data_IF_247295065873
#
_entry.id   IF_247295065873
#
_cell.length_a   1.000
_cell.length_b   1.000
_cell.length_c   1.000
_cell.angle_alpha   90.00
_cell.angle_beta   90.00
_cell.angle_gamma   90.00
#
_symmetry.space_group_name_H-M   'P 1'
#
loop_
_entity.id
_entity.type
_entity.pdbx_description
1 polymer ?
#
# COMPACT_ATOMS: atom_id res chain seq x y z
N UNK A 1 2.81 -30.12 -6.44
CA UNK A 1 3.14 -29.91 -5.26
C UNK A 1 2.78 -28.22 -4.60
N UNK A 2 3.09 -27.25 -5.18
CA UNK A 2 2.87 -25.76 -4.38
C UNK A 2 1.28 -25.30 -4.55
N UNK A 3 0.68 -25.78 -5.56
CA UNK A 3 -1.11 -25.77 -5.69
C UNK A 3 -1.67 -26.86 -4.69
N UNK A 4 -1.19 -27.99 -4.44
CA UNK A 4 -1.63 -28.42 -3.37
C UNK A 4 -1.34 -28.17 -2.53
N UNK A 5 -0.35 -27.34 -1.48
CA UNK A 5 0.00 -26.89 -0.25
C UNK A 5 -0.83 -25.25 -0.29
N UNK A 6 -1.97 -24.91 -1.29
CA UNK A 6 -2.49 -23.50 -1.74
C UNK A 6 -1.38 -22.46 -1.88
N UNK A 7 -0.75 -22.68 -3.16
CA UNK A 7 0.09 -21.75 -3.57
C UNK A 7 1.24 -21.04 -2.63
N UNK A 8 1.83 -20.42 -3.60
CA UNK A 8 3.03 -19.23 -2.88
C UNK A 8 2.57 -18.77 -1.05
N UNK A 9 3.71 -18.99 -0.41
CA UNK A 9 3.36 -18.10 0.96
C UNK A 9 3.19 -16.63 0.61
N UNK A 10 3.87 -15.76 -0.02
CA UNK A 10 2.99 -14.37 -0.09
C UNK A 10 2.85 -14.61 -1.53
N UNK A 11 1.86 -13.19 -1.69
CA UNK A 11 0.72 -12.82 -2.71
C UNK A 11 1.16 -11.45 -3.17
N UNK A 12 0.99 -11.28 -4.32
CA UNK A 12 1.02 -9.97 -4.60
C UNK A 12 -0.18 -9.46 -4.31
N UNK A 13 0.00 -8.11 -4.10
CA UNK A 13 -1.51 -7.55 -4.02
C UNK A 13 -1.35 -5.78 -4.19
N UNK A 14 -2.95 -4.74 -4.78
CA UNK A 14 -2.64 -3.51 -4.51
C UNK A 14 -3.16 -3.61 -3.09
N UNK A 15 -2.57 -2.03 -2.70
CA UNK A 15 -2.97 -1.43 -1.55
C UNK A 15 -2.97 -0.24 -1.95
N UNK A 16 -4.14 0.49 -1.18
CA UNK A 16 -4.87 1.63 -1.12
C UNK A 16 -4.45 2.43 0.32
N UNK A 17 -3.58 3.60 0.09
CA UNK A 17 -3.34 3.88 1.14
C UNK A 17 -4.00 5.34 1.99
N UNK A 18 -4.51 5.16 3.19
CA UNK A 18 -5.20 6.78 3.55
C UNK A 18 -4.71 7.50 3.85
N UNK A 19 -5.16 8.42 2.68
CA UNK A 19 -4.61 10.12 2.41
C UNK A 19 -4.62 10.43 3.45
N UNK A 20 -5.59 10.65 4.55
CA UNK A 20 -6.04 11.57 5.71
C UNK A 20 -4.74 11.49 6.72
N UNK A 21 -4.55 9.77 6.99
CA UNK A 21 -2.93 9.27 7.69
C UNK A 21 -2.21 10.12 7.28
N UNK A 22 -1.51 10.15 5.80
CA UNK A 22 -0.78 10.63 5.32
C UNK A 22 -0.82 12.03 5.73
N UNK A 23 -1.54 13.02 5.55
CA UNK A 23 -2.21 14.36 5.32
C UNK A 23 -1.54 14.55 6.96
N UNK A 24 -2.30 13.83 7.98
CA UNK A 24 -1.94 14.03 9.42
C UNK A 24 -0.53 13.89 9.47
N UNK A 25 0.28 13.04 8.98
CA UNK A 25 1.26 13.05 9.35
C UNK A 25 2.34 13.87 9.19
N UNK A 26 2.04 14.41 8.02
CA UNK A 26 2.96 16.25 7.63
C UNK A 26 2.30 17.45 8.06
N UNK A 27 0.93 17.25 8.72
CA UNK A 27 0.34 18.22 10.04
C UNK A 27 1.05 17.97 11.10
N UNK A 28 1.56 17.29 11.61
CA UNK A 28 2.38 16.88 12.79
C UNK A 28 3.34 17.75 12.69
N UNK A 29 3.98 18.06 11.94
CA UNK A 29 4.94 18.65 11.26
C UNK A 29 5.21 20.55 11.08
N UNK A 30 3.78 20.53 10.79
CA UNK A 30 3.14 21.96 10.55
C UNK A 30 3.36 21.92 8.84
N UNK A 31 3.52 20.80 8.23
CA UNK A 31 3.65 20.86 6.65
C UNK A 31 2.44 20.35 6.21
N UNK A 32 2.80 21.26 4.68
CA UNK A 32 1.38 20.68 3.67
C UNK A 32 2.23 19.49 3.05
N UNK A 33 0.76 18.59 2.76
CA UNK A 33 1.24 17.27 2.36
C UNK A 33 1.96 17.14 1.29
N UNK A 34 3.09 16.89 1.13
CA UNK A 34 3.81 16.43 -0.11
C UNK A 34 3.86 15.36 -0.70
N UNK A 35 3.48 14.97 -2.22
CA UNK A 35 3.17 14.20 -2.57
C UNK A 35 4.18 13.63 -4.10
N UNK A 36 4.44 13.03 -4.14
CA UNK A 36 5.27 13.15 -5.55
C UNK A 36 3.98 11.73 -6.42
N UNK A 37 4.49 12.39 -8.03
CA UNK A 37 3.98 11.30 -9.01
C UNK A 37 5.04 9.97 -9.24
N UNK A 38 6.20 10.41 -8.48
CA UNK A 38 7.40 9.74 -8.72
C UNK A 38 7.15 8.00 -7.86
N UNK A 39 7.24 7.31 -8.52
CA UNK A 39 7.48 5.84 -7.92
C UNK A 39 8.33 5.56 -6.81
N UNK A 40 7.83 5.32 -5.61
CA UNK A 40 8.82 4.94 -4.52
C UNK A 40 8.89 3.95 -4.63
N UNK A 41 10.04 3.48 -5.02
CA UNK A 41 10.46 2.31 -5.15
C UNK A 41 11.41 0.82 -3.79
N UNK A 42 11.48 1.82 -2.87
CA UNK A 42 12.14 1.39 -1.54
C UNK A 42 11.41 0.25 -0.87
N UNK A 43 11.47 -0.49 -0.64
CA UNK A 43 10.52 -1.15 0.25
C UNK A 43 9.80 -0.99 1.20
N UNK A 44 9.07 -0.82 1.85
CA UNK A 44 8.33 -0.57 3.02
C UNK A 44 7.69 -1.53 3.52
N UNK A 45 7.47 -1.69 5.19
CA UNK A 45 7.37 -2.71 5.84
C UNK A 45 5.49 -2.77 5.86
N UNK A 46 5.05 -3.59 5.56
CA UNK A 46 3.15 -3.91 6.20
C UNK A 46 2.89 -4.27 6.91
N UNK A 47 2.20 -4.34 8.60
CA UNK A 47 1.95 -4.67 9.27
C UNK A 47 0.52 -4.64 9.52
N UNK A 48 0.01 -5.87 10.12
CA UNK A 48 -1.48 -6.46 10.78
C UNK A 48 -1.11 -5.89 11.82
N UNK A 49 -1.87 -5.20 13.18
CA UNK A 49 -2.07 -5.34 14.27
C UNK A 49 -0.79 -5.00 15.21
N UNK A 50 0.07 -4.64 14.41
CA UNK A 50 1.78 -4.22 15.20
C UNK A 50 2.96 -5.30 14.30
N UNK A 51 2.45 -6.82 13.74
CA UNK A 51 3.08 -7.45 13.61
C UNK A 51 3.37 -7.24 11.75
N UNK A 52 4.70 -7.15 11.63
CA UNK A 52 5.23 -6.92 10.00
C UNK A 52 4.55 -8.60 9.10
N UNK A 53 3.82 -8.11 8.29
CA UNK A 53 3.01 -9.34 7.59
C UNK A 53 3.58 -9.38 6.02
N UNK A 54 4.19 -8.18 5.77
CA UNK A 54 5.29 -8.07 4.29
C UNK A 54 5.72 -7.06 4.22
N UNK A 55 5.70 -6.17 2.63
CA UNK A 55 6.10 -5.00 2.51
C UNK A 55 5.31 -4.76 1.61
N UNK A 56 5.30 -3.52 0.93
CA UNK A 56 5.40 -2.50 0.23
C UNK A 56 6.30 -2.60 -0.80
N UNK A 57 6.41 -2.96 -2.01
CA UNK A 57 7.79 -2.74 -3.08
C UNK A 57 7.21 -1.88 -3.92
N UNK A 58 6.44 -0.92 -3.62
CA UNK A 58 6.55 0.25 -4.45
C UNK A 58 4.89 0.84 -3.91
N UNK A 59 5.06 2.00 -3.97
CA UNK A 59 4.27 3.46 -3.91
C UNK A 59 4.04 4.65 -4.42
N UNK A 60 3.21 5.14 -5.08
CA UNK A 60 3.07 6.33 -5.74
C UNK A 60 1.50 6.88 -4.96
N UNK A 61 1.33 8.52 -5.56
CA UNK A 61 0.11 8.87 -5.98
C UNK A 61 0.07 8.71 -7.42
N UNK A 62 -1.36 8.00 -7.37
CA UNK A 62 -2.62 7.69 -8.76
C UNK A 62 -2.92 9.07 -9.63
N UNK A 63 -1.89 9.18 -10.16
CA UNK A 63 -2.75 10.33 -11.03
C UNK A 63 -4.02 10.67 -11.28
N UNK A 64 -4.76 9.75 -11.91
CA UNK A 64 -5.98 9.24 -12.58
C UNK A 64 -6.93 9.02 -11.35
N UNK A 65 -6.59 8.73 -10.61
CA UNK A 65 -7.29 7.97 -9.24
C UNK A 65 -7.43 8.48 -8.17
N UNK A 66 -6.32 9.50 -8.27
CA UNK A 66 -6.34 10.73 -6.85
C UNK A 66 -6.11 9.97 -5.67
N UNK A 67 -5.45 8.79 -5.31
CA UNK A 67 -4.90 8.26 -4.48
C UNK A 67 -4.19 7.43 -4.22
N UNK A 68 -3.48 7.57 -3.15
CA UNK A 68 -1.88 7.16 -3.13
C UNK A 68 -1.91 5.51 -3.05
N UNK A 69 -1.48 4.62 -3.25
CA UNK A 69 -2.05 3.29 -4.13
C UNK A 69 -0.44 2.83 -3.70
N UNK A 70 -0.28 1.63 -3.87
CA UNK A 70 1.34 0.45 -4.11
C UNK A 70 1.34 -0.89 -4.33
N UNK A 71 2.20 -1.28 -4.69
CA UNK A 71 1.95 -2.99 -5.10
C UNK A 71 2.39 -3.75 -3.27
N UNK A 72 1.82 -4.67 -2.92
CA UNK A 72 2.57 -5.26 -1.93
C UNK A 72 2.64 -6.45 -2.26
N UNK A 73 3.55 -6.99 -1.67
CA UNK A 73 3.92 -8.33 -1.13
C UNK A 73 3.73 -8.79 0.01
N UNK A 74 2.71 -9.70 0.32
CA UNK A 74 1.77 -9.95 2.02
C UNK A 74 1.72 -11.46 2.52
N UNK A 75 1.63 -11.61 3.74
CA UNK A 75 1.59 -13.12 3.56
C UNK A 75 -0.36 -13.97 3.15
N UNK A 76 -0.12 -14.79 2.78
CA UNK A 76 -1.12 -15.44 1.86
C UNK A 76 -2.48 -14.89 2.71
N UNK A 77 -2.17 -15.31 4.14
CA UNK A 77 -3.63 -14.96 4.84
C UNK A 77 -4.29 -13.93 4.69
N UNK A 78 -3.31 -12.49 4.65
CA UNK A 78 -3.53 -11.17 4.56
C UNK A 78 -3.66 -10.74 2.91
N UNK A 79 -3.88 -11.82 2.41
CA UNK A 79 -3.87 -10.91 0.62
C UNK A 79 -5.49 -11.04 0.31
N UNK A 80 -6.55 -10.74 1.05
CA UNK A 80 -8.05 -10.81 0.79
C UNK A 80 -7.99 -9.66 0.28
N UNK A 81 -8.93 -9.12 -0.50
CA UNK A 81 -9.44 -7.71 -0.91
C UNK A 81 -10.17 -7.33 0.36
N UNK A 82 -10.04 -6.15 0.44
CA UNK A 82 -11.09 -5.36 1.74
C UNK A 82 -10.13 -5.55 3.19
N UNK A 83 -8.99 -6.25 2.98
CA UNK A 83 -7.79 -6.53 4.07
C UNK A 83 -7.34 -5.50 4.83
N UNK A 84 -7.50 -5.14 6.31
CA UNK A 84 -7.21 -3.70 6.30
C UNK A 84 -5.45 -4.19 7.12
N UNK A 85 -5.09 -2.99 6.76
CA UNK A 85 -3.28 -3.51 7.03
C UNK A 85 -2.81 -1.97 7.35
N UNK A 86 -1.32 -1.94 7.82
CA UNK A 86 -0.81 -0.46 7.64
C UNK A 86 1.04 -0.35 7.04
N UNK A 87 0.80 0.26 6.21
CA UNK A 87 2.06 0.89 5.47
C UNK A 87 3.15 1.22 6.95
N UNK A 88 4.34 1.41 6.61
CA UNK A 88 5.17 2.52 7.54
C UNK A 88 5.84 3.87 6.23
N UNK A 89 5.29 4.42 7.08
CA UNK A 89 5.82 6.32 5.93
C UNK A 89 6.43 6.93 6.95
N UNK A 90 6.84 7.76 6.47
CA UNK A 90 8.14 8.81 7.13
C UNK A 90 7.78 10.16 6.73
N UNK A 91 8.02 11.05 7.56
CA UNK A 91 7.77 12.23 7.30
C UNK A 91 8.97 13.24 8.07
N UNK A 92 9.99 13.91 7.92
CA UNK A 92 11.02 15.29 8.16
C UNK A 92 11.82 13.50 8.90
N UNK A 93 11.91 12.61 8.75
CA UNK A 93 12.48 11.60 9.50
C UNK A 93 11.65 10.43 10.35
N UNK A 94 10.25 10.93 10.57
CA UNK A 94 10.12 10.44 11.80
C UNK A 94 9.08 9.24 11.30
N UNK A 95 9.39 7.90 11.25
CA UNK A 95 8.35 6.80 11.23
C UNK A 95 6.85 7.17 11.91
N UNK A 96 6.41 6.78 11.26
CA UNK A 96 4.45 6.17 11.17
C UNK A 96 4.47 5.11 10.38
N UNK A 97 2.95 4.98 10.73
CA UNK A 97 1.99 3.83 10.02
C UNK A 97 1.25 4.76 9.29
N UNK A 98 0.82 4.58 7.78
CA UNK A 98 -0.67 4.92 7.47
C UNK A 98 -1.23 4.09 6.93
N UNK A 99 -2.79 3.82 7.68
CA UNK A 99 -3.95 2.38 7.57
C UNK A 99 -3.47 2.54 5.79
N UNK A 100 -3.39 1.08 5.32
CA UNK A 100 -3.87 0.23 4.18
C UNK A 100 -5.35 -0.07 3.88
N UNK A 101 -5.37 -0.21 2.94
CA UNK A 101 -6.94 -1.70 2.35
C UNK A 101 -6.18 -2.28 1.36
N UNK A 102 -6.18 -3.86 1.65
CA UNK A 102 -5.92 -4.51 0.47
C UNK A 102 -7.11 -4.15 -0.60
N UNK A 103 -6.50 -3.94 -2.40
CA UNK A 103 -7.79 -3.68 -3.67
C UNK A 103 -7.41 -4.59 -4.52
N UNK A 104 -8.13 -5.01 -5.39
CA UNK A 104 -8.02 -5.93 -6.42
C UNK A 104 -7.34 -4.84 -7.45
N UNK A 105 -6.56 -5.75 -8.12
CA UNK A 105 -5.69 -5.07 -9.38
C UNK A 105 -6.68 -5.83 -10.65
N UNK A 106 -6.57 -4.76 -11.74
CA UNK A 106 -6.09 -3.47 -11.44
C UNK A 106 -6.65 -2.32 -10.60
N UNK A 107 -6.12 -0.96 -10.20
CA UNK A 107 -6.49 -0.12 -9.28
C UNK A 107 -7.74 0.41 -9.89
N UNK A 108 -7.48 0.80 -11.08
CA UNK A 108 -8.64 1.16 -11.90
C UNK A 108 -8.92 0.52 -13.16
N UNK A 109 -10.11 0.18 -13.45
CA UNK A 109 -10.72 -0.58 -14.21
C UNK A 109 -11.13 0.37 -15.16
N UNK A 110 -11.32 0.38 -16.31
CA UNK A 110 -11.87 1.03 -17.72
C UNK A 110 -11.85 0.53 -18.09
N UNK A 111 -13.53 0.59 -19.07
CA UNK A 111 -13.81 -0.41 -20.27
C UNK A 111 -12.90 0.26 -21.13
N UNK A 112 -11.94 1.09 -21.49
CA UNK A 112 -11.24 1.68 -22.60
C UNK A 112 -10.17 1.42 -22.43
N UNK A 113 -9.52 0.33 -21.35
CA UNK A 113 -8.45 0.43 -21.25
C UNK A 113 -7.81 -1.73 -20.86
N UNK A 114 -8.76 -2.20 -21.10
CA UNK A 114 -9.40 -3.86 -21.34
C UNK A 114 -8.91 -4.51 -22.25
N UNK A 115 -7.83 -4.11 -23.60
CA UNK A 115 -7.21 -4.29 -24.61
C UNK A 115 -6.16 -4.74 -24.49
#
# INVERSE_FOLDING_TARGET
AEHAAGGPARRLVGLELDWLGIEGMFARHGLAPQISPLVHRAPVPVSKDGKQVGRATSVTWGTTIKKMVGFGSVDRAHAKPGTRLSVEWSVEGERGKVAATVVPLPFLDLGRKRT
#
